data_IF_672876765990
#
_entry.id   IF_672876765990
#
_cell.length_a   1.000
_cell.length_b   1.000
_cell.length_c   1.000
_cell.angle_alpha   90.00
_cell.angle_beta   90.00
_cell.angle_gamma   90.00
#
_symmetry.space_group_name_H-M   'P 1'
#
loop_
_entity.id
_entity.type
_entity.pdbx_description
1 polymer ?
#
# COMPACT_ATOMS: atom_id res chain seq x y z
N UNK A 1 -6.48 -7.88 -12.84
CA UNK A 1 -5.64 -7.99 -11.43
C UNK A 1 -5.00 -9.47 -11.64
N UNK A 2 -6.23 -10.06 -11.49
CA UNK A 2 -5.63 -11.65 -11.93
C UNK A 2 -4.82 -12.09 -13.00
N UNK A 3 -4.96 -11.45 -13.97
CA UNK A 3 -4.06 -12.51 -15.18
C UNK A 3 -2.44 -11.96 -14.65
N UNK A 4 -2.11 -10.51 -14.47
CA UNK A 4 -1.26 -9.78 -14.01
C UNK A 4 -0.29 -10.80 -12.71
N UNK A 5 -0.90 -10.83 -12.06
CA UNK A 5 -0.09 -11.52 -10.37
C UNK A 5 -0.43 -13.11 -10.79
N UNK A 6 -0.60 -14.08 -11.11
CA UNK A 6 -1.22 -15.25 -11.74
C UNK A 6 0.66 -15.75 -12.66
N UNK A 7 0.75 -14.91 -13.46
CA UNK A 7 1.57 -14.97 -14.36
C UNK A 7 2.82 -14.84 -13.93
N UNK A 8 3.09 -13.31 -13.11
CA UNK A 8 4.16 -13.13 -12.13
C UNK A 8 4.92 -13.82 -10.85
N UNK A 9 3.39 -14.70 -10.53
CA UNK A 9 4.21 -14.89 -9.19
C UNK A 9 3.38 -15.98 -8.35
N UNK A 10 4.32 -17.17 -7.82
CA UNK A 10 3.98 -18.27 -7.14
C UNK A 10 3.01 -18.39 -6.12
N UNK A 11 1.87 -18.90 -6.17
CA UNK A 11 0.61 -18.38 -5.27
C UNK A 11 0.43 -17.10 -4.76
N UNK A 12 -0.54 -16.75 -6.16
CA UNK A 12 -1.34 -15.92 -6.28
C UNK A 12 -2.45 -15.49 -4.53
N UNK A 13 -2.73 -15.95 -4.15
CA UNK A 13 -4.05 -16.25 -2.93
C UNK A 13 -3.01 -15.27 -1.71
N UNK A 14 -1.95 -15.86 -1.29
CA UNK A 14 -1.24 -15.42 -0.24
C UNK A 14 -0.70 -13.76 -0.82
N UNK A 15 -0.28 -13.60 -1.34
CA UNK A 15 0.08 -12.39 -1.80
C UNK A 15 -1.19 -11.69 -1.99
N UNK A 16 -2.59 -11.50 -2.75
CA UNK A 16 -3.26 -10.75 -2.66
C UNK A 16 -3.74 -10.51 -1.19
N UNK A 17 -3.75 -11.98 -0.09
CA UNK A 17 -4.86 -11.67 1.47
C UNK A 17 -3.59 -10.36 1.86
N UNK A 18 -2.37 -10.50 1.88
CA UNK A 18 -1.72 -9.66 2.34
C UNK A 18 -1.89 -8.28 1.77
N UNK A 19 -2.27 -7.91 0.60
CA UNK A 19 -2.53 -6.44 -0.15
C UNK A 19 -3.48 -6.30 0.44
N UNK A 20 -4.29 -7.12 0.63
CA UNK A 20 -5.85 -6.44 0.97
C UNK A 20 -5.78 -6.28 2.43
N UNK A 21 -4.85 -7.20 3.04
CA UNK A 21 -4.99 -6.72 4.62
C UNK A 21 -4.66 -5.83 5.07
N UNK A 22 -3.10 -4.93 4.48
CA UNK A 22 -2.57 -3.79 4.16
C UNK A 22 -3.45 -2.72 3.72
N UNK A 23 -4.12 -2.81 2.30
CA UNK A 23 -5.09 -1.94 2.30
C UNK A 23 -6.74 -1.73 2.73
N UNK A 24 -6.90 -2.62 4.07
CA UNK A 24 -7.82 -2.68 4.97
C UNK A 24 -7.06 -2.31 6.23
N UNK A 25 -5.93 -1.38 6.45
CA UNK A 25 -5.33 -1.05 7.23
C UNK A 25 -4.19 -1.69 8.27
N UNK A 26 -4.14 -2.83 7.90
CA UNK A 26 -2.80 -3.19 8.55
C UNK A 26 -1.72 -3.32 8.27
N UNK A 27 -0.80 -2.82 9.36
CA UNK A 27 0.79 -1.74 9.07
C UNK A 27 1.55 -2.82 9.36
N UNK A 28 1.34 -3.20 10.75
CA UNK A 28 2.40 -4.06 11.50
C UNK A 28 2.38 -5.64 11.08
N UNK A 29 3.59 -6.08 11.09
CA UNK A 29 3.53 -7.53 10.47
C UNK A 29 2.62 -8.29 11.42
N UNK A 30 2.73 -8.48 12.32
CA UNK A 30 1.65 -9.56 12.69
C UNK A 30 0.03 -9.22 13.18
N UNK A 31 -0.29 -7.80 12.84
CA UNK A 31 -1.65 -7.69 12.77
C UNK A 31 -2.29 -8.31 10.99
N UNK A 32 -0.74 -7.46 9.97
CA UNK A 32 -1.38 -8.77 8.59
C UNK A 32 -1.09 -10.10 8.39
N UNK A 33 -0.26 -10.53 9.47
CA UNK A 33 0.01 -11.94 9.29
C UNK A 33 -1.64 -12.55 9.81
N UNK A 34 -2.35 -11.80 11.04
CA UNK A 34 -4.13 -12.58 11.15
C UNK A 34 -4.58 -12.50 10.64
N UNK A 35 -4.71 -10.69 10.08
CA UNK A 35 -5.91 -10.43 8.72
C UNK A 35 -5.67 -11.35 7.44
N UNK A 36 -4.42 -12.15 7.22
CA UNK A 36 -4.24 -12.46 5.78
C UNK A 36 -4.52 -14.01 6.23
N UNK A 37 -4.54 -14.59 7.50
CA UNK A 37 -4.51 -16.02 8.04
C UNK A 37 -3.53 -16.61 7.60
N UNK A 38 -2.34 -16.11 7.33
CA UNK A 38 -0.98 -16.67 7.57
C UNK A 38 -0.37 -17.25 8.73
N UNK A 39 -0.11 -18.33 8.73
CA UNK A 39 0.14 -19.29 10.27
C UNK A 39 1.12 -18.53 10.87
N UNK A 40 2.07 -18.21 10.25
CA UNK A 40 3.26 -17.30 10.75
C UNK A 40 3.88 -16.47 10.51
N UNK A 41 4.35 -15.20 11.48
CA UNK A 41 4.51 -13.77 10.91
C UNK A 41 6.50 -14.12 10.16
N UNK A 42 6.98 -15.29 10.44
CA UNK A 42 8.19 -15.22 9.65
C UNK A 42 7.63 -15.86 8.08
N UNK A 43 6.83 -16.52 7.89
CA UNK A 43 6.59 -16.70 6.53
C UNK A 43 5.84 -15.48 5.73
N UNK A 44 5.01 -14.26 6.10
CA UNK A 44 4.08 -13.22 6.26
C UNK A 44 5.25 -11.98 5.85
N UNK A 45 6.53 -12.07 6.65
CA UNK A 45 7.52 -11.64 6.27
C UNK A 45 8.18 -11.92 4.70
N UNK A 46 8.58 -12.91 4.65
CA UNK A 46 8.97 -13.49 3.33
C UNK A 46 8.10 -13.23 2.16
N UNK A 47 7.20 -13.73 2.39
CA UNK A 47 5.62 -12.64 1.35
C UNK A 47 5.89 -11.19 1.25
N UNK A 48 6.18 -10.51 2.17
CA UNK A 48 5.81 -8.89 1.90
C UNK A 48 7.73 -8.72 1.71
N UNK A 49 8.21 -9.62 1.86
CA UNK A 49 10.16 -9.08 1.24
C UNK A 49 9.76 -9.19 -0.38
N UNK A 50 9.11 -10.21 -0.89
CA UNK A 50 8.76 -10.44 -2.14
C UNK A 50 8.06 -9.20 -3.08
N UNK A 51 7.63 -8.45 -2.28
CA UNK A 51 6.23 -7.63 -2.54
C UNK A 51 6.74 -5.99 -2.65
N UNK A 52 7.88 -5.96 -1.65
CA UNK A 52 9.00 -5.24 -1.38
C UNK A 52 9.81 -5.39 -2.43
N UNK A 53 10.67 -6.15 -3.05
CA UNK A 53 11.30 -6.01 -4.60
C UNK A 53 10.51 -6.21 -5.24
N UNK A 54 8.99 -6.33 -5.28
CA UNK A 54 8.39 -5.80 -6.68
C UNK A 54 8.00 -4.62 -7.07
N UNK A 55 8.46 -3.57 -5.34
CA UNK A 55 7.87 -2.27 -5.60
C UNK A 55 7.04 -2.15 -5.44
N UNK A 56 5.82 -3.00 -4.84
CA UNK A 56 3.97 -3.03 -4.25
C UNK A 56 3.84 -2.66 -2.90
N UNK A 57 4.80 -2.83 -2.11
CA UNK A 57 4.54 -2.64 -0.85
C UNK A 57 5.95 -1.52 0.03
N UNK A 58 5.71 -0.91 0.79
CA UNK A 58 7.10 0.09 1.17
C UNK A 58 6.66 -0.23 2.59
N UNK A 59 7.68 0.14 3.40
CA UNK A 59 7.95 -0.22 4.92
C UNK A 59 8.49 1.64 5.38
N UNK A 60 7.94 1.66 6.22
CA UNK A 60 8.24 3.10 6.96
C UNK A 60 8.87 2.64 8.54
N UNK A 61 9.82 3.49 8.95
CA UNK A 61 10.10 3.24 10.27
C UNK A 61 9.79 4.54 11.37
N UNK A 62 9.38 4.40 12.42
CA UNK A 62 9.45 5.71 13.46
C UNK A 62 10.94 6.78 13.70
N UNK A 63 10.79 7.61 12.83
CA UNK A 63 11.71 9.01 13.18
C UNK A 63 12.45 8.44 14.34
N UNK A 64 13.96 8.28 14.00
CA UNK A 64 15.03 8.51 15.22
C UNK A 64 15.81 6.98 15.51
N UNK A 65 14.95 5.59 15.07
CA UNK A 65 15.76 4.59 14.89
C UNK A 65 16.41 3.60 13.91
N UNK A 66 17.19 2.80 13.72
CA UNK A 66 17.39 1.94 13.16
C UNK A 66 16.89 0.77 13.00
N UNK A 67 16.62 0.33 11.91
CA UNK A 67 15.86 -0.37 11.35
C UNK A 67 15.31 -1.83 12.82
N UNK A 68 14.14 -1.71 13.38
CA UNK A 68 13.65 -2.81 14.06
C UNK A 68 12.28 -2.98 13.50
N UNK A 69 12.67 -4.31 13.30
CA UNK A 69 11.19 -5.55 12.90
C UNK A 69 10.55 -4.89 13.54
N UNK A 70 10.78 -5.00 14.67
CA UNK A 70 8.94 -4.66 15.92
C UNK A 70 8.41 -3.40 15.81
N UNK A 71 9.27 -1.86 15.06
CA UNK A 71 8.70 -0.63 15.20
C UNK A 71 8.18 -0.64 13.42
N UNK A 72 8.68 -1.51 12.31
CA UNK A 72 7.90 -1.19 11.03
C UNK A 72 7.03 -1.31 10.98
N UNK A 73 6.44 -0.14 9.89
CA UNK A 73 5.09 0.08 9.54
C UNK A 73 4.93 -0.26 7.75
N UNK A 74 4.03 -1.26 7.43
CA UNK A 74 4.11 -1.52 5.82
C UNK A 74 3.23 -0.75 5.39
N UNK A 75 3.02 -0.08 4.19
CA UNK A 75 2.11 0.47 3.37
C UNK A 75 2.16 -0.08 2.26
N UNK A 76 0.81 0.33 1.59
CA UNK A 76 0.89 -0.02 -0.20
C UNK A 76 1.77 1.00 -0.87
N UNK A 77 2.65 0.59 -1.41
CA UNK A 77 3.86 1.85 -2.47
C UNK A 77 2.94 1.95 -3.45
N UNK A 78 1.78 1.30 -4.33
CA UNK A 78 1.36 2.17 -5.93
C UNK A 78 0.07 2.27 -5.77
N UNK A 79 -0.03 3.09 -6.34
CA UNK A 79 -1.29 4.21 -6.00
C UNK A 79 -2.25 2.78 -6.83
N UNK A 80 -2.07 2.46 -8.13
CA UNK A 80 -2.92 0.89 -8.30
C UNK A 80 -3.68 0.28 -7.39
N UNK A 81 -3.11 -0.32 -6.83
CA UNK A 81 -3.45 -1.36 -5.79
C UNK A 81 -4.41 -0.74 -4.66
N UNK A 82 -3.88 0.89 -4.04
CA UNK A 82 -4.82 1.09 -3.49
C UNK A 82 -6.20 1.26 -3.92
N UNK A 83 -6.26 2.06 -5.17
CA UNK A 83 -7.35 2.59 -5.87
C UNK A 83 -8.49 1.00 -5.92
N UNK A 84 -7.26 0.04 -6.54
CA UNK A 84 -8.57 -1.64 -6.99
C UNK A 84 -9.31 -1.59 -5.38
N UNK A 85 -8.72 -1.81 -4.23
CA UNK A 85 -8.70 -2.41 -3.10
C UNK A 85 -10.12 -1.70 -2.80
N UNK A 86 -10.28 -0.26 -2.89
CA UNK A 86 -10.45 1.05 -2.16
C UNK A 86 -11.94 1.54 -2.92
N UNK A 87 -12.11 0.92 -3.82
CA UNK A 87 -13.08 0.78 -5.06
C UNK A 87 -13.56 -0.07 -5.51
N UNK A 88 -12.77 -0.65 -6.31
CA UNK A 88 -13.08 -2.10 -7.53
C UNK A 88 -13.49 -3.39 -6.77
N UNK A 89 -12.58 -4.00 -5.89
CA UNK A 89 -12.69 -5.10 -5.08
C UNK A 89 -13.54 -4.72 -4.10
N UNK A 90 -14.18 -4.14 -3.71
CA UNK A 90 -15.42 -3.79 -2.51
C UNK A 90 -16.44 -3.71 -3.03
N UNK A 91 -16.72 -3.34 -5.09
CA UNK A 91 -17.44 -2.94 -5.55
C UNK A 91 -18.03 -4.01 -6.59
N UNK A 92 -17.19 -5.19 -6.84
CA UNK A 92 -17.01 -5.82 -7.71
C UNK A 92 -18.26 -6.47 -8.85
N UNK A 93 -19.09 -6.67 -7.75
CA UNK A 93 -20.80 -7.65 -8.20
C UNK A 93 -21.17 -6.01 -8.69
N UNK A 94 -21.23 -5.15 -8.03
CA UNK A 94 -22.36 -3.61 -8.48
C UNK A 94 -21.34 -3.15 -9.60
N UNK A 95 -20.36 -3.03 -10.10
CA UNK A 95 -20.01 -3.05 -10.58
C UNK A 95 -20.23 -3.33 -12.58
N UNK A 96 -20.08 -4.93 -12.20
CA UNK A 96 -20.90 -5.89 -13.31
C UNK A 96 -22.20 -5.46 -13.80
N UNK A 97 -22.89 -4.62 -12.92
CA UNK A 97 -24.22 -4.44 -12.75
C UNK A 97 -25.27 -2.84 -13.06
N UNK A 98 -23.78 -2.42 -13.31
CA UNK A 98 -23.86 -0.48 -13.29
C UNK A 98 -23.03 0.11 -13.95
N UNK A 99 -23.71 1.33 -14.85
CA UNK A 99 -23.31 2.05 -15.60
C UNK A 99 -22.00 2.78 -15.51
N UNK A 100 -21.12 2.99 -16.00
CA UNK A 100 -19.54 3.12 -15.73
C UNK A 100 -19.93 4.75 -14.74
N UNK A 101 -20.74 5.64 -15.39
CA UNK A 101 -20.84 6.82 -15.19
C UNK A 101 -21.97 6.92 -13.70
N UNK A 102 -22.74 6.31 -13.36
CA UNK A 102 -23.02 5.89 -12.27
C UNK A 102 -22.44 5.07 -10.98
N UNK A 103 -21.96 4.61 -11.28
CA UNK A 103 -20.36 4.00 -10.57
C UNK A 103 -19.70 4.65 -10.04
N UNK A 104 -19.32 5.67 -11.09
CA UNK A 104 -17.69 6.54 -10.68
C UNK A 104 -18.96 7.84 -9.75
N UNK A 105 -19.59 8.33 -10.27
CA UNK A 105 -20.40 9.14 -9.38
C UNK A 105 -21.08 8.84 -7.81
N UNK A 106 -21.63 7.50 -7.80
CA UNK A 106 -21.90 6.68 -6.87
C UNK A 106 -20.88 6.39 -5.44
N UNK A 107 -19.42 5.97 -5.91
CA UNK A 107 -18.61 5.00 -5.01
C UNK A 107 -17.41 5.77 -5.47
N UNK A 108 -16.95 6.45 -6.37
CA UNK A 108 -15.78 6.95 -6.84
C UNK A 108 -15.80 8.53 -6.47
N UNK A 109 -16.19 9.21 -7.04
CA UNK A 109 -16.37 11.14 -6.56
C UNK A 109 -16.92 11.13 -5.41
N UNK A 110 -17.60 10.80 -4.24
CA UNK A 110 -17.42 10.80 -2.89
C UNK A 110 -16.41 11.19 -2.46
N UNK A 111 -15.41 10.08 -2.29
CA UNK A 111 -14.31 9.84 -1.29
C UNK A 111 -13.34 10.03 -2.46
N UNK A 112 -13.10 10.65 -3.54
CA UNK A 112 -11.85 10.46 -4.31
C UNK A 112 -11.15 11.68 -3.69
N UNK A 113 -11.69 12.50 -3.11
CA UNK A 113 -10.77 13.12 -2.50
C UNK A 113 -9.88 13.51 -1.39
N UNK A 114 -10.82 12.28 -0.54
CA UNK A 114 -10.13 11.92 1.27
C UNK A 114 -9.08 10.57 0.55
N UNK A 115 -9.57 9.87 -0.47
CA UNK A 115 -8.36 8.99 -1.40
C UNK A 115 -6.92 9.82 -1.56
N UNK A 116 -7.15 10.72 -2.82
CA UNK A 116 -6.32 11.25 -3.06
C UNK A 116 -5.25 12.06 -1.95
N UNK A 117 -5.82 12.84 -1.05
CA UNK A 117 -5.31 13.39 0.23
C UNK A 117 -4.13 12.96 0.50
N UNK A 118 -4.11 11.86 0.96
CA UNK A 118 -2.48 10.71 1.03
C UNK A 118 -1.49 10.59 -0.07
N UNK A 119 -2.03 10.42 -0.97
CA UNK A 119 -0.98 10.80 -2.29
C UNK A 119 -0.43 11.77 -2.13
N UNK A 120 -1.26 13.15 -2.03
CA UNK A 120 -0.98 14.60 -2.39
C UNK A 120 0.22 14.53 -0.68
N UNK A 121 0.00 14.28 -0.11
CA UNK A 121 0.60 14.78 1.47
C UNK A 121 1.92 13.89 1.62
N UNK A 122 2.17 12.41 0.94
CA UNK A 122 3.35 11.91 0.12
C UNK A 122 4.21 12.57 -1.01
N UNK A 123 3.77 13.17 -1.71
CA UNK A 123 4.31 13.97 -2.88
C UNK A 123 4.68 15.72 -2.22
N UNK A 124 3.85 16.05 -1.19
CA UNK A 124 3.96 17.11 -1.16
C UNK A 124 5.14 17.29 0.35
N UNK A 125 5.36 16.08 0.83
CA UNK A 125 6.50 15.51 1.86
C UNK A 125 8.09 15.66 1.34
N UNK A 126 7.76 14.47 -0.02
CA UNK A 126 9.09 14.31 -0.45
C UNK A 126 9.56 15.69 -1.80
N UNK A 127 8.13 16.56 -1.88
CA UNK A 127 8.67 17.16 -2.38
C UNK A 127 9.77 19.01 -1.65
N UNK A 128 9.39 18.52 -0.37
CA UNK A 128 9.96 19.91 0.37
C UNK A 128 11.06 18.98 1.06
N UNK A 129 11.13 17.55 1.64
CA UNK A 129 12.65 17.05 1.53
C UNK A 129 13.42 17.53 0.54
N UNK A 130 13.16 17.34 -0.89
CA UNK A 130 14.03 17.06 -2.05
C UNK A 130 14.21 18.87 -2.23
N UNK A 131 13.33 19.80 -1.68
CA UNK A 131 13.64 21.20 -1.57
C UNK A 131 14.72 21.46 -0.91
N UNK A 132 14.94 21.12 0.40
CA UNK A 132 15.54 21.22 1.24
C UNK A 132 16.44 20.27 1.97
N UNK A 133 16.81 19.14 1.71
CA UNK A 133 17.84 18.60 1.74
C UNK A 133 19.20 18.89 0.66
N UNK A 134 18.45 19.25 0.02
CA UNK A 134 19.50 19.64 -1.28
C UNK A 134 20.65 20.95 -0.84
N UNK A 135 19.76 21.71 0.15
CA UNK A 135 19.92 23.06 0.69
C UNK A 135 20.85 22.67 2.25
N UNK A 136 20.88 22.18 2.88
CA UNK A 136 21.28 21.47 3.62
C UNK A 136 23.18 20.41 4.16
N UNK A 137 22.69 20.09 2.37
CA UNK A 137 24.14 19.30 2.19
C UNK A 137 24.88 20.73 1.52
N UNK A 138 24.66 21.63 1.05
CA UNK A 138 25.25 22.66 0.84
C UNK A 138 25.60 23.83 1.80
N UNK A 139 25.07 23.37 3.34
CA UNK A 139 25.46 24.09 3.95
C UNK A 139 26.38 23.40 5.16
N UNK A 140 26.82 21.76 4.70
CA UNK A 140 27.88 21.54 5.32
C UNK A 140 27.58 21.33 6.61
N UNK A 141 26.30 21.51 7.24
CA UNK A 141 25.89 20.65 8.71
C UNK A 141 25.18 18.84 8.39
N UNK A 142 26.48 18.22 8.31
CA UNK A 142 27.29 16.89 8.63
C UNK A 142 28.21 16.77 8.23
#
# INVERSE_FOLDING_TARGET
>A
MDFILKHEIPKPQKYIAILQSIAYGATKLNDISKKSHIKSSSSTSNYISTLEKMGIVGQDFSFGERKNAKKTLYYMKVQFFRFYFAFIESNITTISSTEEELFYSKFIEPKLNEYVSWGFEKMSQSFVHKKYVSVSQQIGLY
#
